data_IF_751927263593
#
_entry.id   IF_751927263593
#
_cell.length_a   1.000
_cell.length_b   1.000
_cell.length_c   1.000
_cell.angle_alpha   90.00
_cell.angle_beta   90.00
_cell.angle_gamma   90.00
#
_symmetry.space_group_name_H-M   'P 1'
#
loop_
_entity.id
_entity.type
_entity.pdbx_description
1 polymer ?
#
# COMPACT_ATOMS: atom_id res chain seq x y z
N UNK A 1 -18.36 4.33 -29.79
CA UNK A 1 -18.59 4.57 -28.21
C UNK A 1 -20.61 4.47 -28.49
N UNK A 2 -20.51 3.92 -27.02
CA UNK A 2 -21.96 3.83 -27.08
C UNK A 2 -22.57 4.72 -25.37
N UNK A 3 -23.74 5.09 -25.48
CA UNK A 3 -24.21 5.30 -24.06
C UNK A 3 -23.83 4.51 -23.16
N UNK A 4 -24.19 5.42 -22.09
CA UNK A 4 -23.96 4.83 -20.59
C UNK A 4 -24.73 3.86 -20.30
N UNK A 5 -24.34 2.48 -19.65
CA UNK A 5 -25.43 0.95 -19.34
C UNK A 5 -25.71 0.32 -20.51
N UNK A 6 -25.68 0.90 -21.64
CA UNK A 6 -25.72 -0.20 -22.69
C UNK A 6 -24.86 -1.60 -22.72
N UNK A 7 -25.68 -2.29 -23.00
CA UNK A 7 -24.95 -3.58 -23.15
C UNK A 7 -24.38 -3.97 -23.94
N UNK A 8 -23.07 -4.36 -24.17
CA UNK A 8 -21.76 -4.39 -25.01
C UNK A 8 -21.87 -6.15 -25.96
N UNK A 9 -23.15 -5.76 -26.48
CA UNK A 9 -23.78 -7.44 -27.36
C UNK A 9 -23.19 -7.59 -28.77
N UNK A 10 -23.97 -8.69 -29.46
CA UNK A 10 -23.54 -8.80 -30.80
C UNK A 10 -24.23 -7.97 -31.83
N UNK A 11 -25.35 -6.63 -31.29
CA UNK A 11 -25.82 -6.18 -32.09
C UNK A 11 -24.64 -4.77 -32.44
N UNK A 12 -24.16 -4.66 -31.20
CA UNK A 12 -23.11 -3.45 -30.57
C UNK A 12 -21.86 -4.08 -31.61
N UNK A 13 -21.34 -5.19 -31.11
CA UNK A 13 -20.08 -5.90 -31.85
C UNK A 13 -20.12 -5.95 -33.54
N UNK A 14 -21.78 -6.11 -34.12
CA UNK A 14 -21.60 -6.10 -35.67
C UNK A 14 -21.69 -4.82 -35.88
N UNK A 15 -21.76 -3.36 -35.50
CA UNK A 15 -21.98 -2.58 -36.23
C UNK A 15 -20.00 -2.09 -35.93
N UNK A 16 -19.00 -2.28 -34.30
CA UNK A 16 -18.14 -2.02 -34.85
C UNK A 16 -17.39 -3.06 -35.76
N UNK A 17 -17.69 -4.25 -36.04
CA UNK A 17 -17.20 -5.05 -37.07
C UNK A 17 -17.49 -4.55 -38.62
N UNK A 18 -18.70 -3.75 -39.30
CA UNK A 18 -18.64 -3.23 -40.25
C UNK A 18 -17.69 -1.97 -40.38
N UNK A 19 -17.32 -1.50 -39.21
CA UNK A 19 -16.46 -0.17 -39.50
C UNK A 19 -15.14 -0.70 -39.40
N UNK A 20 -14.77 -1.86 -38.72
CA UNK A 20 -13.21 -2.52 -38.70
C UNK A 20 -12.62 -2.84 -40.29
N UNK A 21 -14.16 -3.30 -40.70
CA UNK A 21 -13.75 -3.83 -42.35
C UNK A 21 -13.78 -2.93 -43.43
N UNK A 22 -14.56 -1.68 -43.02
CA UNK A 22 -14.54 -0.06 -44.12
C UNK A 22 -12.83 0.66 -43.67
N UNK A 23 -12.13 0.07 -42.95
CA UNK A 23 -10.62 0.68 -42.37
C UNK A 23 -9.33 -0.38 -42.65
N UNK A 24 -8.39 0.28 -42.32
CA UNK A 24 -7.07 -0.30 -42.44
C UNK A 24 -6.87 -0.19 -41.08
N UNK A 25 -7.61 -0.64 -39.95
CA UNK A 25 -7.85 -0.65 -38.09
C UNK A 25 -7.43 -2.16 -38.06
N UNK A 26 -6.20 -2.49 -37.40
CA UNK A 26 -6.14 -3.67 -36.77
C UNK A 26 -6.55 -3.83 -35.05
N UNK A 27 -7.06 -2.74 -34.65
CA UNK A 27 -7.47 -2.78 -33.55
C UNK A 27 -8.93 -1.89 -33.41
N UNK A 28 -10.03 -2.85 -32.41
CA UNK A 28 -11.27 -2.61 -32.53
C UNK A 28 -11.80 -2.28 -31.09
N UNK A 29 -12.41 -0.89 -30.41
CA UNK A 29 -12.64 -0.97 -29.03
C UNK A 29 -13.86 -0.49 -28.97
N UNK A 30 -14.74 -1.56 -28.61
CA UNK A 30 -16.03 -1.16 -28.18
C UNK A 30 -15.89 -0.50 -26.74
N UNK A 31 -17.07 0.42 -26.27
CA UNK A 31 -17.44 1.27 -24.81
C UNK A 31 -18.42 1.37 -24.57
N UNK A 32 -19.14 1.30 -23.35
CA UNK A 32 -19.92 1.98 -23.16
C UNK A 32 -19.56 2.93 -22.02
N UNK A 33 -18.50 3.58 -21.68
CA UNK A 33 -17.79 4.55 -20.74
C UNK A 33 -17.36 3.66 -19.38
N UNK A 34 -17.75 2.88 -19.19
CA UNK A 34 -17.32 2.25 -18.12
C UNK A 34 -16.54 0.78 -18.44
N UNK A 35 -17.47 -0.20 -19.32
CA UNK A 35 -16.30 -1.73 -19.68
C UNK A 35 -15.97 -0.82 -21.26
N UNK A 36 -14.88 -1.88 -21.33
CA UNK A 36 -14.10 -1.28 -22.45
C UNK A 36 -13.89 -2.89 -22.81
N UNK A 37 -14.11 -3.40 -23.89
CA UNK A 37 -13.90 -4.59 -25.06
C UNK A 37 -13.18 -3.94 -26.02
N UNK A 38 -11.60 -4.57 -26.24
CA UNK A 38 -10.52 -4.66 -26.94
C UNK A 38 -10.77 -5.82 -28.21
N UNK A 39 -10.51 -5.35 -29.52
CA UNK A 39 -10.56 -6.36 -30.85
C UNK A 39 -9.64 -6.44 -31.71
N UNK A 40 -8.73 -7.35 -31.94
CA UNK A 40 -7.97 -7.20 -33.10
C UNK A 40 -8.28 -7.81 -34.19
N UNK A 41 -7.95 -8.05 -35.22
CA UNK A 41 -7.42 -8.85 -36.36
C UNK A 41 -6.55 -10.07 -36.28
N UNK A 42 -6.34 -10.68 -35.48
CA UNK A 42 -5.39 -11.94 -35.46
C UNK A 42 -5.81 -13.41 -36.16
N UNK A 43 -7.21 -13.41 -36.24
CA UNK A 43 -7.30 -14.64 -36.86
C UNK A 43 -7.19 -14.99 -38.13
N UNK A 44 -7.97 -13.92 -38.66
CA UNK A 44 -8.39 -13.40 -40.75
C UNK A 44 -7.83 -11.69 -40.37
N UNK A 45 -6.50 -11.27 -41.80
CA UNK A 45 -6.29 -9.69 -41.63
C UNK A 45 -7.38 -9.01 -42.26
N UNK A 46 -7.82 -7.89 -41.81
CA UNK A 46 -8.61 -7.14 -41.61
C UNK A 46 -10.16 -7.31 -41.91
N UNK A 47 -9.84 -8.58 -40.73
CA UNK A 47 -11.63 -8.76 -40.21
C UNK A 47 -11.38 -9.52 -38.45
N UNK A 48 -11.94 -8.33 -37.86
CA UNK A 48 -12.33 -8.25 -36.51
C UNK A 48 -13.13 -10.13 -35.87
N UNK A 49 -11.86 -10.31 -35.29
CA UNK A 49 -12.13 -11.35 -34.16
C UNK A 49 -13.50 -11.56 -33.11
N UNK A 50 -13.87 -12.46 -33.40
CA UNK A 50 -15.47 -12.77 -32.55
C UNK A 50 -15.42 -12.22 -31.26
N UNK A 51 -14.38 -12.53 -30.54
CA UNK A 51 -14.49 -12.64 -28.99
C UNK A 51 -13.21 -11.18 -28.83
N UNK A 52 -13.47 -10.41 -27.58
CA UNK A 52 -12.36 -9.42 -27.64
C UNK A 52 -11.61 -10.58 -26.39
N UNK A 53 -10.20 -9.89 -27.19
CA UNK A 53 -8.81 -10.61 -26.36
C UNK A 53 -8.66 -9.91 -24.96
N UNK A 54 -9.34 -8.44 -24.71
CA UNK A 54 -9.46 -7.91 -23.71
C UNK A 54 -10.79 -7.68 -23.07
N UNK A 55 -11.17 -7.44 -21.97
CA UNK A 55 -12.25 -6.54 -21.43
C UNK A 55 -11.98 -5.71 -20.23
N UNK A 56 -12.01 -4.44 -19.88
CA UNK A 56 -12.13 -4.24 -18.44
C UNK A 56 -12.92 -3.55 -18.48
N UNK A 57 -13.56 -3.38 -16.80
CA UNK A 57 -14.84 -2.78 -16.74
C UNK A 57 -14.02 -1.73 -15.43
N UNK A 58 -13.90 -0.51 -15.25
CA UNK A 58 -13.55 0.52 -14.71
C UNK A 58 -13.94 0.56 -13.57
N UNK A 59 -15.27 -0.09 -13.23
CA UNK A 59 -15.27 -0.52 -11.60
C UNK A 59 -15.26 -1.67 -11.26
N UNK A 60 -14.21 -2.10 -11.68
CA UNK A 60 -13.92 -3.64 -10.68
C UNK A 60 -12.65 -3.95 -11.48
N UNK A 61 -11.40 -3.14 -11.58
CA UNK A 61 -10.29 -3.44 -11.84
C UNK A 61 -9.48 -4.56 -11.17
N UNK A 62 -10.18 -5.33 -10.29
CA UNK A 62 -9.42 -6.38 -9.78
C UNK A 62 -9.04 -7.72 -11.11
N UNK A 63 -10.19 -7.72 -12.04
CA UNK A 63 -9.90 -8.57 -13.06
C UNK A 63 -9.11 -8.24 -14.19
N UNK A 64 -8.70 -6.75 -14.21
CA UNK A 64 -8.45 -5.77 -15.53
C UNK A 64 -6.64 -6.67 -16.05
N UNK A 65 -6.50 -7.27 -16.86
CA UNK A 65 -4.98 -7.03 -17.37
C UNK A 65 -4.20 -5.74 -17.07
N UNK A 66 -4.27 -5.46 -15.87
CA UNK A 66 -3.97 -3.80 -16.28
C UNK A 66 -2.20 -3.74 -16.66
N UNK A 67 -1.56 -4.82 -15.86
CA UNK A 67 0.19 -4.92 -16.48
C UNK A 67 0.19 -5.09 -18.25
N UNK A 68 -0.71 -5.77 -18.38
CA UNK A 68 -0.52 -5.98 -19.85
C UNK A 68 -0.73 -4.63 -20.99
N UNK A 69 -2.33 -3.86 -20.30
CA UNK A 69 -2.66 -2.79 -20.90
C UNK A 69 -1.67 -1.47 -20.79
N UNK A 70 -1.01 -1.16 -20.11
CA UNK A 70 0.18 -0.22 -19.92
C UNK A 70 1.29 -0.40 -21.16
N UNK A 71 1.17 -1.14 -21.86
CA UNK A 71 1.78 -0.54 -23.61
C UNK A 71 0.97 -0.35 -24.67
N UNK A 72 -0.52 -0.30 -24.17
CA UNK A 72 -1.34 0.33 -25.11
C UNK A 72 -1.35 1.59 -24.90
N UNK A 73 -0.83 2.62 -23.80
CA UNK A 73 -0.59 3.88 -23.67
C UNK A 73 0.15 4.61 -24.38
N UNK A 74 -0.58 5.84 -25.38
CA UNK A 74 -0.03 6.87 -26.15
C UNK A 74 1.15 7.17 -26.28
N UNK A 75 2.06 6.76 -24.58
CA UNK A 75 3.25 7.41 -25.15
C UNK A 75 4.05 6.20 -25.21
N UNK A 76 4.15 5.03 -25.48
CA UNK A 76 4.40 3.70 -25.37
C UNK A 76 4.14 3.01 -26.57
N UNK A 77 2.37 3.14 -27.36
CA UNK A 77 2.02 2.55 -28.30
C UNK A 77 2.55 1.99 -29.60
N UNK A 78 3.18 0.58 -29.30
CA UNK A 78 3.59 0.02 -31.12
C UNK A 78 2.77 -0.92 -31.15
N UNK A 79 2.19 -1.00 -32.61
CA UNK A 79 1.28 -1.65 -32.56
C UNK A 79 1.44 -3.31 -32.86
N UNK A 80 2.56 -3.41 -33.43
CA UNK A 80 3.36 -5.26 -33.49
C UNK A 80 3.23 -5.82 -31.75
N UNK A 81 3.83 -4.69 -30.89
CA UNK A 81 3.72 -5.22 -29.61
C UNK A 81 2.47 -5.17 -28.90
N UNK A 82 1.45 -4.28 -29.08
CA UNK A 82 0.23 -4.52 -29.27
C UNK A 82 -0.47 -6.22 -29.83
N UNK A 83 -0.40 -5.84 -30.80
CA UNK A 83 -0.79 -7.48 -31.46
C UNK A 83 0.19 -8.58 -30.71
N UNK A 84 0.99 -8.49 -30.35
CA UNK A 84 2.17 -9.87 -29.86
C UNK A 84 1.16 -10.00 -28.21
N UNK A 85 0.57 -8.98 -27.43
CA UNK A 85 0.29 -8.56 -26.40
C UNK A 85 -1.19 -9.49 -26.20
N UNK A 86 -2.24 -9.19 -27.64
CA UNK A 86 -3.28 -9.48 -27.53
C UNK A 86 -3.41 -10.95 -28.15
N UNK A 87 -2.53 -11.16 -28.45
CA UNK A 87 -2.10 -12.86 -29.15
C UNK A 87 -2.04 -13.70 -27.94
N UNK A 88 -1.27 -13.19 -26.97
CA UNK A 88 -0.49 -13.93 -25.46
C UNK A 88 -2.17 -13.86 -25.00
N UNK A 89 -2.29 -12.66 -24.28
CA UNK A 89 -4.17 -12.84 -23.20
C UNK A 89 -5.19 -13.45 -24.28
N UNK A 90 -5.05 -13.56 -25.75
CA UNK A 90 -6.29 -14.80 -25.94
C UNK A 90 -6.17 -15.79 -26.03
N UNK A 91 -4.77 -16.30 -26.06
CA UNK A 91 -4.03 -17.79 -25.65
C UNK A 91 -4.13 -18.12 -24.28
N UNK A 92 -3.73 -16.77 -23.15
CA UNK A 92 -4.10 -17.38 -21.74
C UNK A 92 -6.20 -17.30 -21.47
N UNK A 93 -6.55 -16.57 -22.00
CA UNK A 93 -8.17 -16.87 -21.81
C UNK A 93 -8.37 -17.84 -22.18
N UNK A 94 -8.27 -18.30 -23.75
CA UNK A 94 -8.50 -19.74 -24.37
C UNK A 94 -8.26 -21.06 -23.65
N UNK A 95 -6.98 -20.91 -23.29
CA UNK A 95 -6.79 -22.13 -22.37
C UNK A 95 -7.22 -22.23 -20.83
N UNK A 96 -7.63 -20.70 -20.17
CA UNK A 96 -8.52 -20.84 -18.65
C UNK A 96 -9.88 -21.06 -19.17
N UNK A 97 -10.71 -20.71 -20.04
CA UNK A 97 -11.89 -21.78 -20.60
C UNK A 97 -11.52 -22.97 -20.67
N UNK A 98 -11.12 -23.38 -21.64
CA UNK A 98 -10.96 -25.24 -21.48
C UNK A 98 -10.68 -25.96 -19.98
N UNK A 99 -9.29 -25.14 -19.46
CA UNK A 99 -9.53 -25.66 -18.18
C UNK A 99 -10.29 -25.79 -17.23
N UNK A 100 -11.62 -24.85 -17.23
CA UNK A 100 -12.83 -24.43 -16.92
C UNK A 100 -13.43 -25.45 -17.37
N UNK A 101 -13.76 -25.40 -18.28
CA UNK A 101 -14.86 -27.14 -19.23
C UNK A 101 -13.93 -28.59 -18.49
N UNK A 102 -12.80 -28.71 -18.78
CA UNK A 102 -12.34 -29.95 -18.17
C UNK A 102 -12.63 -30.27 -16.72
N UNK A 103 -12.59 -28.89 -15.73
CA UNK A 103 -12.14 -29.31 -14.47
C UNK A 103 -14.03 -29.06 -13.96
N UNK A 104 -15.02 -28.68 -14.82
CA UNK A 104 -16.63 -29.09 -14.76
C UNK A 104 -17.26 -30.36 -15.44
N UNK A 105 -16.38 -30.47 -16.25
CA UNK A 105 -16.63 -31.94 -17.10
C UNK A 105 -15.76 -32.82 -17.94
N UNK A 106 -14.70 -33.69 -16.86
CA UNK A 106 -13.66 -33.88 -17.24
C UNK A 106 -14.14 -34.16 -18.82
N UNK A 107 -12.70 -34.42 -19.85
CA UNK A 107 -12.73 -35.37 -20.36
C UNK A 107 -12.36 -36.53 -21.37
N UNK A 108 -12.67 -37.58 -22.33
CA UNK A 108 -12.33 -38.44 -22.46
C UNK A 108 -10.78 -39.02 -22.06
N UNK A 109 -9.53 -37.79 -22.90
CA UNK A 109 -8.75 -37.27 -22.84
C UNK A 109 -7.86 -37.18 -21.00
N UNK A 110 -8.76 -36.69 -20.43
CA UNK A 110 -8.29 -36.12 -19.19
C UNK A 110 -8.32 -37.68 -18.24
N UNK A 111 -9.59 -38.23 -18.32
CA UNK A 111 -10.16 -39.56 -17.57
C UNK A 111 -9.31 -40.37 -17.64
N UNK A 112 -8.60 -40.65 -19.29
CA UNK A 112 -8.00 -41.40 -19.86
C UNK A 112 -6.33 -41.53 -18.95
N UNK A 113 -5.84 -40.19 -18.85
CA UNK A 113 -5.01 -39.69 -18.74
C UNK A 113 -4.38 -40.24 -17.08
N UNK A 114 -5.60 -39.57 -16.34
CA UNK A 114 -5.42 -39.74 -14.78
C UNK A 114 -5.10 -41.41 -14.44
N UNK A 115 -6.60 -41.72 -15.27
CA UNK A 115 -6.50 -43.74 -15.07
C UNK A 115 -5.08 -44.22 -15.16
N UNK A 116 -4.40 -43.54 -16.02
CA UNK A 116 -2.97 -44.20 -16.52
C UNK A 116 -2.34 -43.97 -15.13
N UNK A 117 -2.52 -43.23 -15.08
CA UNK A 117 -1.30 -42.71 -13.85
C UNK A 117 -1.36 -43.06 -12.91
N UNK A 118 -3.23 -43.12 -12.24
CA UNK A 118 -3.38 -43.59 -10.60
C UNK A 118 -3.18 -45.47 -10.52
N UNK A 119 -3.64 -45.97 -11.74
CA UNK A 119 -3.61 -47.23 -11.88
C UNK A 119 -2.32 -48.15 -12.16
N UNK A 120 -1.45 -47.10 -12.81
CA UNK A 120 -0.09 -47.74 -13.20
C UNK A 120 0.06 -49.22 -14.24
N UNK A 121 -1.10 -49.08 -14.87
CA UNK A 121 -1.15 -50.15 -15.95
C UNK A 121 -1.14 -49.47 -17.42
N UNK A 122 -1.08 -50.14 -18.20
CA UNK A 122 -0.37 -49.75 -19.33
C UNK A 122 -1.59 -49.41 -20.25
N UNK A 123 -2.80 -50.59 -19.89
CA UNK A 123 -3.46 -50.64 -21.03
C UNK A 123 -4.58 -50.80 -19.69
N UNK A 124 -5.73 -49.77 -19.81
CA UNK A 124 -7.13 -49.50 -19.13
C UNK A 124 -8.31 -49.86 -20.08
N UNK A 125 -9.34 -51.17 -19.67
CA UNK A 125 -10.34 -51.71 -19.57
C UNK A 125 -11.74 -51.05 -19.58
N UNK A 126 -11.85 -50.63 -20.66
CA UNK A 126 -13.46 -49.52 -20.88
C UNK A 126 -14.27 -49.68 -19.36
N UNK A 127 -14.77 -50.54 -18.91
CA UNK A 127 -15.16 -51.05 -17.64
C UNK A 127 -14.18 -49.95 -16.55
N UNK A 128 -13.02 -50.13 -16.64
CA UNK A 128 -12.84 -49.34 -15.36
C UNK A 128 -12.40 -48.03 -16.08
N UNK A 129 -12.36 -47.14 -17.19
CA UNK A 129 -12.22 -45.78 -17.54
C UNK A 129 -13.26 -45.19 -17.42
N UNK A 130 -14.42 -45.95 -17.15
CA UNK A 130 -16.13 -45.73 -17.20
C UNK A 130 -16.41 -45.61 -15.46
N UNK A 131 -15.88 -46.62 -14.69
CA UNK A 131 -15.53 -46.00 -13.23
C UNK A 131 -15.09 -44.73 -13.14
N UNK A 132 -13.80 -44.44 -13.44
CA UNK A 132 -13.13 -43.32 -13.34
C UNK A 132 -13.50 -41.76 -14.19
N UNK A 133 -14.35 -41.86 -14.69
CA UNK A 133 -15.11 -40.99 -15.20
C UNK A 133 -15.63 -40.08 -13.76
N UNK A 134 -16.43 -40.92 -13.13
CA UNK A 134 -17.20 -40.43 -11.43
C UNK A 134 -16.34 -39.93 -10.63
N UNK A 135 -15.40 -40.92 -10.79
CA UNK A 135 -14.10 -41.00 -9.93
C UNK A 135 -13.22 -39.32 -10.27
N UNK A 136 -12.61 -38.98 -11.42
CA UNK A 136 -12.12 -38.00 -11.65
C UNK A 136 -12.98 -37.00 -11.31
N UNK A 137 -14.71 -36.79 -12.22
CA UNK A 137 -15.01 -35.70 -11.80
C UNK A 137 -15.16 -35.35 -9.95
N UNK A 138 -15.40 -36.38 -9.18
CA UNK A 138 -15.57 -35.82 -7.55
C UNK A 138 -14.13 -35.70 -7.15
N UNK A 139 -13.02 -36.42 -7.59
CA UNK A 139 -12.00 -35.85 -7.38
C UNK A 139 -11.23 -34.25 -7.55
N UNK A 140 -11.76 -33.98 -8.60
CA UNK A 140 -11.45 -32.41 -9.15
C UNK A 140 -12.80 -31.65 -8.16
N UNK A 141 -13.60 -31.96 -8.06
CA UNK A 141 -14.61 -31.11 -7.61
C UNK A 141 -14.29 -31.40 -5.73
N UNK A 142 -13.51 -32.23 -5.00
CA UNK A 142 -13.36 -32.35 -3.96
C UNK A 142 -12.50 -31.51 -3.76
N UNK A 143 -10.87 -31.61 -4.80
CA UNK A 143 -9.53 -31.18 -4.82
C UNK A 143 -10.45 -29.35 -4.89
N UNK A 144 -10.95 -29.33 -5.49
CA UNK A 144 -11.62 -27.79 -5.90
C UNK A 144 -12.29 -27.25 -4.12
N UNK A 145 -13.13 -27.98 -3.16
CA UNK A 145 -13.31 -27.64 -2.06
C UNK A 145 -12.63 -27.94 -1.31
N UNK A 146 -11.98 -28.73 -0.98
CA UNK A 146 -9.93 -28.52 -0.24
C UNK A 146 -9.45 -27.78 -0.17
N UNK A 147 -9.15 -26.93 -1.28
CA UNK A 147 -7.78 -25.97 -1.66
C UNK A 147 -9.34 -24.55 -1.18
N UNK A 148 -11.07 -24.90 -1.44
CA UNK A 148 -11.26 -23.56 -0.87
C UNK A 148 -11.38 -23.36 0.40
N UNK A 149 -11.71 -25.00 1.13
CA UNK A 149 -11.20 -24.89 2.17
C UNK A 149 -10.04 -24.74 2.63
N UNK A 150 -8.99 -25.02 2.42
CA UNK A 150 -7.85 -24.75 2.28
C UNK A 150 -7.52 -23.37 2.69
N UNK A 151 -8.29 -22.80 2.10
CA UNK A 151 -7.84 -21.02 1.77
C UNK A 151 -8.31 -20.76 2.85
N UNK A 152 -10.06 -20.96 3.01
CA UNK A 152 -10.84 -20.54 3.98
C UNK A 152 -10.28 -21.17 5.51
N UNK A 153 -9.85 -21.93 5.89
CA UNK A 153 -9.01 -22.89 6.97
C UNK A 153 -7.96 -21.87 6.96
N UNK A 154 -7.17 -21.48 6.13
CA UNK A 154 -6.24 -20.47 6.32
C UNK A 154 -6.28 -19.08 6.75
N UNK A 155 -7.90 -18.63 6.18
CA UNK A 155 -8.16 -17.33 6.43
C UNK A 155 -8.95 -17.27 8.00
N UNK A 156 -9.56 -18.19 8.43
CA UNK A 156 -10.28 -18.64 9.58
C UNK A 156 -9.69 -18.99 10.40
N UNK A 157 -8.40 -20.12 10.23
CA UNK A 157 -7.39 -20.08 11.32
C UNK A 157 -6.63 -18.60 11.51
N UNK A 158 -6.45 -18.40 10.64
CA UNK A 158 -6.08 -16.66 11.05
C UNK A 158 -7.29 -15.60 11.48
N UNK A 159 -8.02 -16.26 12.09
CA UNK A 159 -9.63 -15.81 12.65
C UNK A 159 -9.46 -16.78 14.03
N UNK A 160 -9.52 -17.85 14.30
CA UNK A 160 -9.46 -18.61 15.23
C UNK A 160 -8.40 -19.23 16.21
N UNK A 161 -7.39 -19.05 15.63
CA UNK A 161 -5.95 -18.90 16.47
C UNK A 161 -6.00 -17.49 17.45
N UNK A 162 -7.13 -16.95 17.14
CA UNK A 162 -7.67 -15.56 17.96
C UNK A 162 -8.51 -15.64 19.33
N UNK A 163 -9.27 -17.06 19.26
CA UNK A 163 -10.46 -17.06 20.21
C UNK A 163 -10.05 -18.45 21.03
N UNK A 164 -8.39 -19.39 21.01
CA UNK A 164 -8.88 -20.30 21.87
C UNK A 164 -7.17 -20.72 22.07
N UNK A 165 -6.63 -19.89 22.59
CA UNK A 165 -5.32 -20.05 23.56
C UNK A 165 -5.04 -18.62 24.84
N UNK A 166 -6.26 -18.99 25.47
CA UNK A 166 -6.07 -18.70 27.08
C UNK A 166 -6.01 -19.53 27.86
N UNK A 167 -4.82 -20.21 27.81
CA UNK A 167 -4.33 -20.83 29.32
C UNK A 167 -2.99 -21.50 29.19
N UNK A 168 -2.11 -21.20 29.87
CA UNK A 168 -0.62 -21.98 30.30
C UNK A 168 -0.06 -22.54 29.36
N UNK A 169 1.35 -21.60 29.26
CA UNK A 169 2.40 -21.90 30.04
C UNK A 169 3.59 -20.70 29.44
N UNK A 170 4.27 -20.03 30.32
CA UNK A 170 5.72 -19.58 30.44
C UNK A 170 6.79 -20.48 30.06
N UNK A 171 7.84 -20.77 29.19
CA UNK A 171 8.86 -21.06 29.35
C UNK A 171 9.51 -21.30 28.22
N UNK A 172 10.74 -19.96 28.09
CA UNK A 172 11.57 -20.37 27.46
C UNK A 172 11.61 -21.21 25.73
N UNK A 173 12.33 -20.91 24.96
CA UNK A 173 13.30 -20.80 23.24
C UNK A 173 13.50 -20.14 22.27
N UNK A 174 14.38 -19.28 22.75
CA UNK A 174 14.98 -19.10 20.66
C UNK A 174 14.03 -18.55 20.07
N UNK A 175 14.57 -17.03 19.40
CA UNK A 175 14.09 -16.31 18.58
C UNK A 175 14.50 -16.73 17.52
N UNK A 176 14.27 -17.72 16.45
CA UNK A 176 15.36 -17.41 14.82
C UNK A 176 14.86 -16.49 14.22
N UNK A 177 16.21 -15.37 14.60
CA UNK A 177 16.28 -14.22 13.26
C UNK A 177 16.58 -14.08 12.10
N UNK A 178 15.48 -14.34 11.11
CA UNK A 178 15.67 -14.19 9.69
C UNK A 178 17.18 -13.56 9.27
N UNK A 179 17.88 -13.36 8.60
CA UNK A 179 19.35 -13.39 8.25
C UNK A 179 19.27 -11.55 8.37
N UNK A 180 20.12 -11.21 8.72
CA UNK A 180 20.97 -10.09 8.24
C UNK A 180 20.97 -8.84 7.63
N UNK A 181 20.21 -9.68 6.47
CA UNK A 181 20.44 -8.78 4.79
C UNK A 181 19.11 -7.83 4.98
N UNK A 182 18.99 -6.58 4.46
CA UNK A 182 17.65 -5.64 3.53
C UNK A 182 17.30 -6.95 2.76
N UNK A 183 16.13 -7.08 3.13
CA UNK A 183 15.32 -8.29 1.85
C UNK A 183 13.89 -8.20 2.16
N UNK A 184 13.09 -6.99 1.70
CA UNK A 184 11.72 -6.78 1.59
C UNK A 184 11.01 -8.41 1.13
N UNK A 185 11.11 -8.88 2.01
CA UNK A 185 10.00 -10.23 2.39
C UNK A 185 8.48 -10.13 1.60
N UNK A 186 8.27 -11.18 1.41
CA UNK A 186 6.77 -11.25 0.79
C UNK A 186 5.70 -11.61 1.61
N UNK A 187 5.79 -11.19 3.01
CA UNK A 187 4.93 -11.03 3.34
C UNK A 187 4.77 -9.20 3.75
N UNK A 188 6.00 -8.62 3.41
CA UNK A 188 5.91 -7.32 3.64
C UNK A 188 5.68 -6.68 2.44
N UNK A 189 5.36 -7.43 0.90
CA UNK A 189 5.05 -7.02 -0.17
C UNK A 189 3.37 -7.38 0.05
N UNK A 190 2.68 -8.10 0.94
CA UNK A 190 1.36 -8.41 1.40
C UNK A 190 1.00 -7.35 2.02
N UNK A 191 1.56 -7.46 2.99
CA UNK A 191 1.18 -5.98 4.19
C UNK A 191 1.01 -4.98 3.54
N UNK A 192 2.03 -4.30 2.37
CA UNK A 192 2.06 -3.43 1.75
C UNK A 192 0.38 -3.35 0.86
N UNK A 193 0.26 -4.16 -0.05
CA UNK A 193 -0.97 -4.11 -0.88
C UNK A 193 -2.40 -4.41 -0.01
N UNK A 194 -2.07 -4.58 1.57
CA UNK A 194 -3.20 -4.54 1.97
C UNK A 194 -3.11 -3.16 2.92
N UNK A 195 -2.19 -2.14 3.37
CA UNK A 195 -2.31 -0.69 3.05
C UNK A 195 -3.13 -0.05 2.12
N UNK A 196 -2.28 0.20 1.28
CA UNK A 196 -2.69 0.38 -0.19
C UNK A 196 -4.38 0.26 -0.30
N UNK A 197 -4.86 -1.09 -0.34
CA UNK A 197 -6.36 -1.27 0.10
C UNK A 197 -7.31 -0.66 0.87
N UNK A 198 -6.66 -0.29 2.16
CA UNK A 198 -7.09 -0.02 2.89
C UNK A 198 -7.30 1.49 2.93
N UNK A 199 -6.43 1.96 2.24
CA UNK A 199 -6.17 3.27 2.03
C UNK A 199 -6.41 4.13 0.35
N UNK A 200 -7.00 3.14 -0.35
CA UNK A 200 -7.42 3.29 -1.73
C UNK A 200 -8.60 4.78 -2.17
N UNK A 201 -9.65 4.49 -0.87
CA UNK A 201 -10.34 5.75 -1.15
C UNK A 201 -9.80 7.03 -0.53
N UNK A 202 -8.96 7.49 -0.11
CA UNK A 202 -7.94 8.56 0.38
C UNK A 202 -6.96 8.68 -0.59
N UNK A 203 -6.26 8.08 -1.25
CA UNK A 203 -5.44 8.45 -2.32
C UNK A 203 -5.03 7.51 -2.86
N UNK A 204 -4.18 7.86 -4.25
CA UNK A 204 -4.02 6.91 -5.13
C UNK A 204 -3.06 6.25 -4.28
N UNK A 205 -3.02 4.72 -4.66
CA UNK A 205 -2.05 3.85 -4.02
C UNK A 205 -1.03 4.06 -4.38
N UNK A 206 -0.15 4.39 -5.60
CA UNK A 206 0.99 4.48 -5.93
C UNK A 206 1.62 5.35 -5.29
N UNK A 207 0.80 6.05 -4.53
CA UNK A 207 1.74 7.44 -3.81
C UNK A 207 2.54 6.34 -2.18
N UNK A 208 1.52 5.62 -2.45
CA UNK A 208 1.90 4.70 -0.85
C UNK A 208 3.09 3.40 -1.13
N UNK A 209 4.53 3.80 -0.54
CA UNK A 209 5.57 2.97 -0.96
C UNK A 209 6.14 2.73 0.64
N UNK A 210 6.94 1.90 -0.23
CA UNK A 210 7.62 0.48 0.74
C UNK A 210 9.18 0.92 1.06
N UNK A 211 10.24 1.38 2.08
CA UNK A 211 11.21 1.26 2.28
C UNK A 211 11.54 0.28 3.00
N UNK A 212 12.21 -0.39 3.13
CA UNK A 212 12.93 -1.59 3.76
C UNK A 212 14.20 -1.12 4.63
N UNK A 213 14.16 -1.39 5.99
CA UNK A 213 15.18 -1.25 6.49
C UNK A 213 15.31 -2.45 7.38
N UNK A 214 16.73 -2.53 8.27
CA UNK A 214 17.22 -3.44 8.85
C UNK A 214 16.29 -4.25 10.00
N UNK A 215 15.44 -3.30 10.54
CA UNK A 215 14.78 -3.48 11.89
C UNK A 215 13.49 -3.32 11.87
N UNK A 216 12.77 -2.34 10.23
CA UNK A 216 11.80 -2.89 9.82
C UNK A 216 11.37 -2.01 8.19
N UNK A 217 10.47 -2.53 7.60
CA UNK A 217 9.72 -1.91 6.30
C UNK A 217 8.86 -0.72 7.52
N UNK A 218 9.10 0.32 6.16
CA UNK A 218 8.60 1.40 6.17
C UNK A 218 7.76 2.00 5.10
N UNK A 219 6.24 2.07 5.69
CA UNK A 219 5.46 2.74 4.96
C UNK A 219 5.27 4.02 4.85
N UNK A 220 5.47 4.58 3.72
CA UNK A 220 5.43 6.45 3.26
C UNK A 220 4.18 6.68 2.32
N UNK A 221 4.22 7.68 2.33
CA UNK A 221 3.71 8.80 1.60
C UNK A 221 4.83 9.55 0.75
N UNK A 222 4.32 9.38 -0.76
CA UNK A 222 5.47 9.72 -1.75
C UNK A 222 7.17 9.52 -1.44
N UNK A 223 7.10 7.98 -0.68
CA UNK A 223 8.11 7.92 -0.32
C UNK A 223 9.46 8.71 0.42
N UNK A 224 8.94 9.62 0.55
CA UNK A 224 9.76 10.79 1.70
C UNK A 224 9.51 10.52 3.74
N UNK A 225 11.28 9.71 3.72
CA UNK A 225 10.76 9.45 5.07
C UNK A 225 10.02 10.23 6.05
N UNK A 226 10.09 11.44 6.27
CA UNK A 226 9.19 12.09 7.10
C UNK A 226 7.43 12.19 6.93
N UNK A 227 7.16 11.01 5.76
CA UNK A 227 5.90 11.09 5.68
C UNK A 227 5.74 9.63 6.06
N UNK A 228 6.10 8.72 6.71
CA UNK A 228 5.92 7.73 7.46
C UNK A 228 4.77 8.25 8.30
N UNK A 229 3.76 6.96 7.91
CA UNK A 229 2.77 6.54 8.70
C UNK A 229 2.43 5.16 9.29
N UNK A 230 3.21 4.63 9.12
CA UNK A 230 2.90 2.77 8.88
C UNK A 230 4.79 2.50 9.15
N UNK A 231 4.92 1.42 10.04
CA UNK A 231 5.90 0.61 10.06
C UNK A 231 5.92 -0.31 10.52
N UNK A 232 5.99 -1.36 9.56
CA UNK A 232 5.85 -3.16 10.27
C UNK A 232 7.21 -3.58 10.21
N UNK A 233 6.96 -4.21 11.61
CA UNK A 233 8.40 -5.09 12.04
C UNK A 233 8.46 -6.44 11.91
N UNK A 234 8.20 -6.94 10.83
CA UNK A 234 7.90 -8.57 10.45
C UNK A 234 9.10 -9.18 10.38
N UNK A 235 10.47 -8.57 10.83
CA UNK A 235 11.69 -9.58 11.08
C UNK A 235 12.18 -10.28 12.22
N UNK A 236 11.24 -10.41 12.61
CA UNK A 236 10.83 -11.50 13.83
C UNK A 236 9.30 -12.37 13.50
N UNK A 237 9.77 -13.79 13.69
CA UNK A 237 8.87 -14.68 13.29
C UNK A 237 7.58 -14.76 14.24
N UNK A 238 7.92 -14.48 15.84
CA UNK A 238 6.80 -14.84 16.83
C UNK A 238 6.49 -13.50 17.48
N UNK A 239 7.14 -12.23 17.02
CA UNK A 239 6.75 -11.20 17.83
C UNK A 239 6.53 -10.03 16.54
N UNK A 240 5.94 -10.33 15.62
CA UNK A 240 5.86 -9.54 14.63
C UNK A 240 4.83 -7.76 15.33
N UNK A 241 5.07 -6.65 14.76
CA UNK A 241 4.43 -5.61 15.04
C UNK A 241 4.01 -4.59 14.38
N UNK A 242 3.15 -3.51 14.44
CA UNK A 242 3.14 -2.08 13.56
C UNK A 242 3.37 -1.56 14.56
N UNK A 243 3.69 -0.08 13.88
CA UNK A 243 3.66 0.95 14.80
C UNK A 243 2.74 2.05 13.74
N UNK A 244 1.97 2.72 14.24
CA UNK A 244 0.45 3.44 13.62
C UNK A 244 1.17 4.64 14.02
N UNK A 245 0.87 5.32 13.54
CA UNK A 245 1.54 6.98 13.32
C UNK A 245 -0.13 8.01 13.15
N UNK A 246 -0.44 7.77 14.22
CA UNK A 246 -2.19 7.98 14.58
C UNK A 246 -2.50 8.98 15.40
N UNK A 247 -1.17 9.63 16.52
CA UNK A 247 -0.92 10.17 17.35
C UNK A 247 0.02 10.33 17.44
N UNK A 248 0.16 11.59 19.00
CA UNK A 248 1.68 12.43 18.83
C UNK A 248 2.82 11.22 19.00
N UNK A 249 2.39 10.00 19.69
CA UNK A 249 3.23 9.31 19.84
C UNK A 249 2.99 7.83 18.87
N UNK A 250 3.80 7.25 18.11
CA UNK A 250 2.99 6.32 17.29
C UNK A 250 2.94 4.83 18.40
N UNK A 251 1.79 4.47 18.50
CA UNK A 251 1.62 3.19 19.24
C UNK A 251 1.54 2.35 18.49
N UNK A 252 2.56 1.32 19.08
CA UNK A 252 2.77 -0.01 18.76
C UNK A 252 1.72 -1.11 19.29
N UNK A 253 1.61 -2.00 18.27
CA UNK A 253 0.44 -3.25 18.38
C UNK A 253 1.37 -3.98 17.75
N UNK A 254 0.98 -5.38 18.31
CA UNK A 254 1.14 -6.86 18.50
C UNK A 254 0.49 -7.23 17.45
N UNK A 255 0.62 -8.01 15.70
CA UNK A 255 0.08 -8.83 14.97
C UNK A 255 0.46 -9.63 14.55
N UNK A 256 -0.05 -10.34 14.23
CA UNK A 256 0.33 -12.28 14.16
C UNK A 256 0.86 -12.17 12.10
N UNK A 257 -0.32 -11.42 11.38
CA UNK A 257 -0.58 -12.20 9.90
C UNK A 257 -0.38 -10.27 9.32
N UNK A 258 -0.38 -10.22 8.01
CA UNK A 258 -0.32 -8.63 7.46
C UNK A 258 -1.92 -9.01 7.22
N UNK A 259 -3.13 -9.62 7.24
CA UNK A 259 -4.34 -9.08 7.13
C UNK A 259 -4.49 -8.59 8.35
N UNK A 260 -4.13 -8.80 9.31
CA UNK A 260 -4.48 -8.35 10.83
C UNK A 260 -4.15 -6.29 10.64
N UNK A 261 -3.96 -5.57 9.55
CA UNK A 261 -3.76 -4.60 9.65
C UNK A 261 -5.42 -3.97 9.17
N UNK A 262 -5.84 -5.23 8.44
CA UNK A 262 -7.47 -4.83 8.63
C UNK A 262 -8.38 -3.94 10.18
N UNK A 263 -7.84 -4.97 11.05
CA UNK A 263 -8.42 -4.41 12.10
C UNK A 263 -8.06 -2.77 12.96
N UNK A 264 -6.57 -2.94 12.63
CA UNK A 264 -6.13 -1.15 12.40
C UNK A 264 -6.66 -0.38 10.98
N UNK A 265 -8.07 -0.46 9.95
CA UNK A 265 -8.12 0.02 8.77
C UNK A 265 -8.52 1.91 9.46
N UNK A 266 -9.19 1.99 10.67
CA UNK A 266 -9.29 3.33 10.97
C UNK A 266 -9.05 4.16 11.27
N UNK A 267 -7.12 3.46 12.02
CA UNK A 267 -6.28 4.21 12.53
C UNK A 267 -4.76 4.42 11.15
N UNK A 268 -4.80 3.35 10.85
CA UNK A 268 -4.22 3.42 9.58
C UNK A 268 -4.67 4.66 8.51
N UNK A 269 -5.89 4.65 8.21
CA UNK A 269 -7.07 6.09 7.82
C UNK A 269 -6.45 7.29 8.12
N UNK A 270 -6.04 7.22 9.88
CA UNK A 270 -6.28 8.23 10.62
C UNK A 270 -4.55 9.04 10.25
N UNK A 271 -3.83 7.87 10.63
CA UNK A 271 -2.57 8.32 10.25
C UNK A 271 -2.60 8.75 9.42
N UNK A 272 -2.50 8.29 8.27
CA UNK A 272 -2.35 8.84 6.51
C UNK A 272 -3.05 10.06 6.14
N UNK A 273 -4.26 10.31 7.12
CA UNK A 273 -4.51 11.91 6.86
C UNK A 273 -4.41 13.15 7.16
N UNK A 274 -3.33 12.52 8.42
CA UNK A 274 -2.43 13.68 8.90
C UNK A 274 -1.36 13.90 8.62
N UNK A 275 -0.88 12.91 7.61
CA UNK A 275 0.18 13.24 6.39
C UNK A 275 -0.03 14.05 5.48
N UNK A 276 -1.83 13.58 4.53
CA UNK A 276 -2.29 14.70 3.97
C UNK A 276 -2.92 15.55 3.83
N UNK A 277 -2.92 16.09 5.25
CA UNK A 277 -3.50 17.28 5.78
C UNK A 277 -2.05 18.42 5.84
N UNK A 278 -1.19 19.00 4.70
CA UNK A 278 0.10 19.84 5.18
C UNK A 278 -0.80 20.39 6.20
N UNK A 279 0.75 20.39 6.84
CA UNK A 279 0.81 21.59 7.78
C UNK A 279 0.73 22.83 6.98
N UNK A 280 -0.58 23.40 7.20
CA UNK A 280 -0.96 24.83 7.20
C UNK A 280 0.42 25.89 7.42
N UNK A 281 1.33 25.97 6.14
CA UNK A 281 2.39 26.48 6.83
C UNK A 281 3.41 27.03 5.36
N UNK A 282 3.52 26.84 4.73
CA UNK A 282 3.65 27.43 3.85
C UNK A 282 3.71 28.24 2.23
N UNK A 283 2.74 28.73 1.96
CA UNK A 283 2.69 29.45 0.69
C UNK A 283 1.84 31.01 0.87
N UNK A 284 2.52 31.96 0.37
CA UNK A 284 2.04 33.53 0.50
C UNK A 284 1.30 34.06 0.53
N UNK A 285 0.31 34.92 1.07
CA UNK A 285 -0.11 35.82 0.69
C UNK A 285 -0.58 36.86 -1.19
N UNK A 286 -1.57 36.62 -1.27
CA UNK A 286 -2.01 38.02 -1.64
C UNK A 286 -3.59 37.85 -2.01
N UNK A 287 -4.85 38.83 -1.17
CA UNK A 287 -6.03 39.68 -1.91
C UNK A 287 -6.61 39.52 -0.97
N UNK A 288 -7.40 40.29 0.04
CA UNK A 288 -8.88 40.56 0.18
C UNK A 288 -10.18 39.49 -0.23
N UNK A 289 -10.36 39.25 0.79
CA UNK A 289 -11.88 39.97 1.12
C UNK A 289 -12.81 39.18 2.77
N UNK A 290 -13.44 40.10 3.53
CA UNK A 290 -13.79 40.01 4.47
C UNK A 290 -15.25 38.72 4.31
N UNK A 291 -15.27 37.70 5.40
CA UNK A 291 -16.12 37.81 6.23
C UNK A 291 -15.60 36.61 7.77
N UNK A 292 -16.77 37.36 8.96
CA UNK A 292 -16.38 36.79 10.30
C UNK A 292 -17.09 35.70 10.09
N UNK A 293 -16.41 34.93 11.07
CA UNK A 293 -17.18 34.08 12.02
C UNK A 293 -15.68 33.35 13.25
N UNK A 294 -16.63 33.23 14.37
CA UNK A 294 -15.79 33.01 15.37
C UNK A 294 -15.43 31.63 16.25
N UNK A 295 -14.16 31.48 16.52
CA UNK A 295 -13.90 30.84 17.73
C UNK A 295 -14.07 29.20 17.83
N UNK A 296 -12.87 28.64 17.55
CA UNK A 296 -12.46 27.03 18.52
C UNK A 296 -11.19 27.55 18.81
N UNK A 297 -10.52 27.96 18.54
CA UNK A 297 -8.41 27.77 18.39
C UNK A 297 -7.70 27.72 20.08
N UNK A 298 -8.85 27.99 21.40
CA UNK A 298 -7.98 28.54 22.72
C UNK A 298 -7.64 27.87 23.47
N UNK A 299 -7.48 26.41 22.90
CA UNK A 299 -6.95 25.29 24.07
C UNK A 299 -5.83 24.85 23.73
N UNK A 300 -5.01 24.83 22.30
CA UNK A 300 -3.80 24.42 22.11
C UNK A 300 -2.73 25.48 22.60
N UNK A 301 -2.70 27.06 22.02
CA UNK A 301 -2.04 28.09 22.61
C UNK A 301 -1.15 27.81 24.30
N UNK A 302 -2.03 27.76 25.37
CA UNK A 302 -1.56 28.06 26.82
C UNK A 302 -0.87 26.59 26.89
N UNK A 303 -0.76 25.03 26.31
CA UNK A 303 -0.11 24.26 26.95
C UNK A 303 1.44 24.71 26.27
N UNK A 304 1.83 25.60 24.89
CA UNK A 304 2.99 25.61 24.18
C UNK A 304 3.60 26.90 24.94
N UNK A 305 2.61 27.56 25.50
CA UNK A 305 3.42 28.66 26.30
C UNK A 305 3.43 28.49 28.19
N UNK A 306 2.59 27.09 28.19
CA UNK A 306 3.83 26.78 29.49
C UNK A 306 4.88 25.75 29.82
N UNK A 307 4.98 25.41 28.37
CA UNK A 307 6.10 24.79 27.96
C UNK A 307 7.26 25.71 27.51
N UNK A 308 7.19 27.10 27.35
CA UNK A 308 8.25 28.02 27.04
C UNK A 308 8.31 28.62 28.21
N UNK A 309 7.29 28.69 29.30
CA UNK A 309 8.08 29.21 31.00
C UNK A 309 9.41 28.37 31.39
N UNK A 310 8.51 27.52 31.30
CA UNK A 310 9.44 25.89 31.80
C UNK A 310 11.13 25.69 31.54
N UNK A 311 10.78 25.83 30.32
CA UNK A 311 12.16 26.00 29.62
C UNK A 311 13.04 27.59 30.03
N UNK A 312 12.23 28.51 30.07
CA UNK A 312 12.89 30.02 30.60
C UNK A 312 13.31 29.65 31.74
N UNK A 313 12.88 29.43 32.69
CA UNK A 313 13.02 29.43 34.12
C UNK A 313 14.15 28.33 34.43
N UNK A 314 14.38 27.44 33.65
CA UNK A 314 15.29 26.63 34.39
C UNK A 314 16.56 27.12 33.49
N UNK A 315 16.64 27.47 32.17
CA UNK A 315 17.74 28.28 31.85
C UNK A 315 18.38 29.71 32.80
N UNK A 316 16.96 30.12 33.11
CA UNK A 316 16.87 31.83 34.24
C UNK A 316 18.23 30.46 35.74
N UNK A 317 17.92 29.45 35.93
CA UNK A 317 18.26 29.17 37.41
C UNK A 317 19.52 28.64 37.39
N UNK A 318 20.25 28.59 36.03
CA UNK A 318 21.44 28.02 35.84
C UNK A 318 22.41 29.20 35.46
N UNK A 319 22.34 30.45 35.27
CA UNK A 319 22.75 31.97 35.50
C UNK A 319 24.18 31.56 34.08
N UNK A 320 25.47 31.81 34.51
CA UNK A 320 26.41 32.09 33.85
C UNK A 320 26.68 30.33 33.41
N UNK A 321 26.42 29.43 33.70
CA UNK A 321 26.75 28.24 33.32
C UNK A 321 25.82 27.99 31.71
N UNK A 322 24.57 28.70 32.08
CA UNK A 322 23.69 28.14 30.83
C UNK A 322 23.08 26.62 31.03
N UNK A 323 22.02 26.10 30.12
CA UNK A 323 21.91 24.81 30.39
C UNK A 323 21.93 24.13 28.67
N UNK A 324 22.57 22.82 29.22
CA UNK A 324 22.40 22.15 27.91
C UNK A 324 21.25 21.21 27.71
N UNK A 325 21.31 20.84 26.28
CA UNK A 325 20.23 20.09 26.09
C UNK A 325 19.57 18.60 26.75
N UNK A 326 20.88 18.35 27.23
CA UNK A 326 20.42 16.39 27.73
C UNK A 326 19.94 17.20 29.10
N UNK A 327 20.09 17.92 29.98
CA UNK A 327 19.23 18.37 31.04
C UNK A 327 17.81 19.20 30.99
N UNK A 328 17.63 20.01 29.81
CA UNK A 328 16.39 20.21 29.48
C UNK A 328 15.86 19.27 28.86
N UNK A 329 15.95 17.78 28.67
CA UNK A 329 15.44 16.64 28.59
C UNK A 329 14.99 16.44 29.81
N UNK A 330 15.29 16.21 31.21
CA UNK A 330 14.99 16.09 32.26
C UNK A 330 13.80 16.72 32.95
N UNK A 331 14.40 17.99 32.59
CA UNK A 331 12.83 19.09 33.10
C UNK A 331 11.52 19.03 32.22
N UNK A 332 11.83 18.51 31.18
CA UNK A 332 10.38 18.00 30.46
C UNK A 332 10.31 16.54 29.63
N UNK A 333 10.14 15.81 31.06
CA UNK A 333 9.74 14.74 30.42
C UNK A 333 8.67 14.47 29.63
N UNK A 334 8.38 14.14 28.66
CA UNK A 334 8.08 13.56 27.26
C UNK A 334 8.14 14.19 26.00
N UNK A 335 9.36 15.34 25.97
CA UNK A 335 9.78 16.06 24.96
C UNK A 335 11.21 15.43 24.38
N UNK A 336 11.10 15.08 22.82
CA UNK A 336 11.83 14.62 22.36
C UNK A 336 13.08 15.50 21.91
N UNK A 337 14.64 15.21 21.81
CA UNK A 337 15.61 15.95 21.40
C UNK A 337 15.43 16.92 20.41
N UNK A 338 14.61 16.76 19.16
CA UNK A 338 14.25 17.71 18.01
C UNK A 338 13.03 18.38 18.22
N UNK A 339 12.13 18.09 19.43
CA UNK A 339 11.73 19.34 19.63
C UNK A 339 11.83 20.16 20.92
N UNK A 340 13.06 20.15 21.50
CA UNK A 340 13.24 20.80 22.49
C UNK A 340 14.14 21.66 21.35
N UNK A 341 15.51 21.45 20.82
CA UNK A 341 15.76 22.20 19.67
C UNK A 341 15.25 23.41 18.84
N UNK A 342 13.57 22.54 18.34
CA UNK A 342 12.75 23.36 17.61
C UNK A 342 12.33 24.29 18.71
N UNK A 343 11.96 24.28 19.67
CA UNK A 343 11.72 25.43 20.91
C UNK A 343 12.86 26.17 21.18
N UNK A 344 14.48 25.85 21.21
CA UNK A 344 15.03 26.79 21.02
C UNK A 344 15.76 28.28 20.00
N UNK A 345 15.53 27.19 19.41
CA UNK A 345 15.81 28.12 18.07
C UNK A 345 14.34 29.12 17.40
N UNK A 346 13.37 28.52 18.35
CA UNK A 346 12.23 30.00 18.21
C UNK A 346 12.73 30.95 19.35
N UNK A 347 13.14 30.33 20.35
CA UNK A 347 13.22 31.68 21.07
C UNK A 347 14.07 32.09 20.78
N UNK A 348 15.43 31.50 20.25
CA UNK A 348 16.53 32.29 20.02
C UNK A 348 16.09 33.10 18.48
N UNK A 349 15.43 33.02 17.62
CA UNK A 349 14.68 34.18 16.81
C UNK A 349 14.06 34.75 17.44
N UNK A 350 13.36 34.83 18.30
CA UNK A 350 12.73 35.48 19.27
C UNK A 350 13.58 36.36 20.21
N UNK A 351 14.91 36.15 20.55
CA UNK A 351 15.58 36.99 20.85
C UNK A 351 15.53 36.79 22.59
N UNK A 352 14.92 35.88 22.85
CA UNK A 352 15.26 35.22 24.20
C UNK A 352 15.96 34.59 24.62
N UNK A 353 17.01 33.78 23.99
CA UNK A 353 17.99 32.66 23.88
C UNK A 353 18.96 32.87 23.60
N UNK A 354 20.47 32.34 23.61
CA UNK A 354 21.62 32.19 22.64
C UNK A 354 22.01 31.28 22.61
N UNK A 355 22.69 30.83 22.21
CA UNK A 355 23.83 29.59 22.14
C UNK A 355 25.32 29.54 22.71
N UNK A 356 25.98 28.99 23.42
CA UNK A 356 27.09 29.23 23.45
C UNK A 356 27.66 27.90 23.13
N UNK A 357 28.86 27.75 22.58
CA UNK A 357 29.70 26.52 22.01
C UNK A 357 29.34 26.16 20.59
N UNK A 358 30.28 24.50 20.73
CA UNK A 358 29.93 24.01 19.51
C UNK A 358 29.62 22.38 19.98
N UNK A 359 28.38 21.87 18.81
CA UNK A 359 28.34 19.97 18.96
C UNK A 359 28.01 19.97 20.09
N UNK A 360 28.39 18.56 21.14
CA UNK A 360 27.78 17.92 22.37
C UNK A 360 28.07 18.68 23.46
N UNK A 361 29.24 20.32 23.52
CA UNK A 361 29.44 21.28 24.93
C UNK A 361 28.26 22.31 24.83
N UNK A 362 27.58 22.51 23.39
CA UNK A 362 26.20 23.68 23.19
C UNK A 362 25.81 23.98 24.72
N UNK A 363 25.60 24.97 25.03
CA UNK A 363 25.02 25.51 26.23
C UNK A 363 23.92 26.86 26.06
N UNK A 364 23.09 26.77 26.55
CA UNK A 364 21.69 27.89 26.28
C UNK A 364 21.95 28.89 27.32
N UNK A 365 21.85 30.10 27.14
CA UNK A 365 21.96 30.88 27.57
C UNK A 365 20.70 32.12 27.86
N UNK A 366 20.33 32.93 28.46
CA UNK A 366 19.18 34.17 28.25
C UNK A 366 20.11 35.21 27.75
N UNK A 367 19.44 35.75 26.80
CA UNK A 367 19.92 37.41 26.02
C UNK A 367 19.22 38.19 27.45
N UNK A 368 20.31 38.71 27.75
CA UNK A 368 20.27 39.63 29.10
C UNK A 368 20.37 41.02 27.84
N UNK A 369 19.68 41.98 28.25
CA UNK A 369 19.18 43.15 27.75
C UNK A 369 20.74 44.02 26.92
N UNK A 370 22.17 43.71 27.68
CA UNK A 370 23.09 44.31 27.51
C UNK A 370 23.82 43.77 26.41
N UNK A 371 23.48 42.88 25.86
CA UNK A 371 24.41 42.19 24.59
C UNK A 371 24.42 42.38 23.26
N UNK A 372 23.06 43.33 23.07
CA UNK A 372 22.43 43.27 21.41
C UNK A 372 23.37 44.16 20.60
N UNK A 373 24.61 44.40 20.85
CA UNK A 373 25.26 45.17 19.45
C UNK A 373 26.56 44.67 19.05
N UNK A 374 26.42 43.36 18.68
CA UNK A 374 26.94 42.53 17.93
C UNK A 374 27.02 41.65 16.97
N UNK A 375 26.51 41.41 15.84
CA UNK A 375 27.19 40.68 15.14
C UNK A 375 25.72 40.81 13.69
N UNK A 376 26.51 41.55 12.58
CA UNK A 376 25.69 41.54 10.93
C UNK A 376 26.90 40.60 10.17
N UNK A 377 26.54 39.53 10.04
CA UNK A 377 27.47 39.02 9.18
C UNK A 377 27.57 39.60 7.63
N UNK A 378 28.89 39.67 7.30
CA UNK A 378 29.79 39.86 5.92
C UNK A 378 29.57 38.84 5.03
N UNK A 379 29.01 39.26 3.88
CA UNK A 379 28.82 37.98 2.62
C UNK A 379 29.97 37.79 2.07
N UNK A 380 30.73 37.05 1.88
CA UNK A 380 31.48 36.75 1.13
C UNK A 380 31.74 36.49 -0.30
N UNK A 381 31.51 36.93 -1.07
CA UNK A 381 31.80 36.39 -2.71
C UNK A 381 32.48 35.38 -2.70
#
# INVERSE_FOLDING_TARGET
MKAYKTNLDEAERGQLQRYFHATKARIGILTNGHVFQFFTDLDEVNKMDEKPFAEINLLNLRKAPLSQLKHVTKTKFNLDELLGIAEELKYIKGVKDEIRKELTAPSDWLVKEMAQRVHSARRIRAQILDSFRRIVAEAIQSYIADRINETLDKAIKTVEINEHDHQSNEQDTAEAKISNDIVTTQEEIEALYIVRAICANLIDSDRIMEKDTKNYCNITLDGEPRQSFLRLHFNFVRKKKIAIFDQDQPEVVSVKHPSDLYQYKERIRKALNLKLEPSRGSEQNNQDFTVETENSDDVVSAQQETEVKFVLQHIRGRESKGAAIGELLQVMPGKTRPQIQRMLNRLQASGRVHMKGKARGARWHLVNDSQSSNRIPTRRS
#
